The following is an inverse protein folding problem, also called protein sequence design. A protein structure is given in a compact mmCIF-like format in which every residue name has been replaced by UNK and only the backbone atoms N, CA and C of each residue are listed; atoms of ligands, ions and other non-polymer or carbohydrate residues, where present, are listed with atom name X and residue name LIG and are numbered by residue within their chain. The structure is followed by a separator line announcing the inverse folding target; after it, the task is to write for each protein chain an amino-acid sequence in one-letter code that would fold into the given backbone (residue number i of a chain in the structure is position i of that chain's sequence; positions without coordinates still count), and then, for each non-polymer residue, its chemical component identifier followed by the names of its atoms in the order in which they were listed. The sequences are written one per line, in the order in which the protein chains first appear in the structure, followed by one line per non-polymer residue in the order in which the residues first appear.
data_IF_578779150888
#
_entry.id   IF_578779150888
#
_cell.length_a   1.000
_cell.length_b   1.000
_cell.length_c   1.000
_cell.angle_alpha   90.00
_cell.angle_beta   90.00
_cell.angle_gamma   90.00
#
_symmetry.space_group_name_H-M   'P 1'
#
loop_
_entity.id
_entity.type
_entity.pdbx_description
1 polymer ?
#
# COMPACT_ATOMS: atom_id res chain seq x y z
N UNK A 1 -18.86 -12.47 55.17
CA UNK A 1 -19.43 -13.43 53.30
C UNK A 1 -20.12 -12.59 52.45
N UNK A 2 -19.21 -11.87 52.34
CA UNK A 2 -19.76 -11.10 50.68
C UNK A 2 -18.61 -10.69 49.91
N UNK A 3 -18.20 -11.60 49.05
CA UNK A 3 -17.12 -11.47 48.11
C UNK A 3 -16.63 -12.48 46.98
N UNK A 4 -17.58 -12.77 46.00
CA UNK A 4 -17.17 -13.85 45.28
C UNK A 4 -18.32 -13.70 44.01
N UNK A 5 -18.92 -12.10 43.19
CA UNK A 5 -19.80 -12.50 42.08
C UNK A 5 -19.18 -11.18 41.28
N UNK A 6 -17.76 -10.76 41.55
CA UNK A 6 -17.47 -9.52 40.78
C UNK A 6 -16.88 -10.30 39.62
N UNK A 7 -15.89 -11.01 39.77
CA UNK A 7 -15.24 -11.53 39.16
C UNK A 7 -15.36 -12.66 37.71
N UNK A 8 -16.65 -12.75 37.97
CA UNK A 8 -16.95 -13.77 36.15
C UNK A 8 -17.87 -12.61 35.34
N UNK A 9 -18.05 -11.46 35.87
CA UNK A 9 -18.24 -10.78 34.71
C UNK A 9 -17.74 -10.08 33.90
N UNK A 10 -16.55 -9.56 34.51
CA UNK A 10 -15.51 -8.67 34.13
C UNK A 10 -14.68 -9.69 32.45
N UNK A 11 -15.10 -11.26 32.67
CA UNK A 11 -14.21 -11.55 32.01
C UNK A 11 -15.29 -12.23 30.75
N UNK A 12 -16.39 -11.86 31.01
CA UNK A 12 -17.22 -12.08 30.18
C UNK A 12 -17.50 -11.25 28.79
N UNK A 13 -16.80 -9.76 29.30
CA UNK A 13 -16.96 -8.29 28.45
C UNK A 13 -15.73 -8.46 27.42
N UNK A 14 -14.56 -9.10 27.49
CA UNK A 14 -13.38 -9.17 27.14
C UNK A 14 -13.36 -10.09 26.43
N UNK A 15 -14.38 -11.09 25.71
CA UNK A 15 -14.26 -11.92 25.03
C UNK A 15 -15.40 -11.73 23.38
N UNK A 16 -15.68 -9.93 24.01
CA UNK A 16 -16.91 -9.78 22.45
C UNK A 16 -16.35 -8.64 21.71
N UNK A 17 -15.53 -8.44 21.82
CA UNK A 17 -14.44 -7.60 20.96
C UNK A 17 -13.80 -7.66 19.88
N UNK A 18 -13.09 -9.61 19.77
CA UNK A 18 -12.31 -9.48 18.92
C UNK A 18 -12.95 -10.05 17.67
N UNK A 19 -14.51 -10.47 17.89
CA UNK A 19 -15.71 -11.10 16.56
C UNK A 19 -15.98 -10.36 15.84
N UNK A 20 -16.06 -9.12 16.09
CA UNK A 20 -16.34 -7.86 15.33
C UNK A 20 -15.71 -7.31 14.16
N UNK A 21 -14.80 -7.35 14.24
CA UNK A 21 -13.33 -6.60 13.29
C UNK A 21 -13.03 -7.74 12.14
N UNK A 22 -13.12 -9.32 12.54
CA UNK A 22 -13.46 -10.26 11.42
C UNK A 22 -14.17 -10.52 10.65
N UNK A 23 -15.42 -10.08 11.24
CA UNK A 23 -16.78 -10.39 10.39
C UNK A 23 -17.20 -9.35 9.42
N UNK A 24 -16.06 -7.99 10.05
CA UNK A 24 -16.04 -7.20 8.92
C UNK A 24 -15.36 -6.80 7.64
N UNK A 25 -14.26 -7.83 7.85
CA UNK A 25 -13.04 -7.88 6.61
C UNK A 25 -13.74 -9.27 5.62
N UNK A 26 -14.81 -10.21 6.00
CA UNK A 26 -15.40 -10.95 5.63
C UNK A 26 -16.66 -10.68 4.58
N UNK A 27 -17.35 -9.54 4.91
CA UNK A 27 -18.21 -9.04 4.15
C UNK A 27 -17.60 -8.00 3.37
N UNK A 28 -17.17 -7.54 3.18
CA UNK A 28 -16.18 -6.71 2.39
C UNK A 28 -15.18 -6.85 1.42
N UNK A 29 -14.60 -8.38 1.42
CA UNK A 29 -14.43 -9.41 0.84
C UNK A 29 -15.08 -9.82 -0.30
N UNK A 30 -16.79 -10.28 0.25
CA UNK A 30 -17.31 -10.73 -0.47
C UNK A 30 -17.76 -10.15 -1.59
N UNK A 31 -18.18 -8.91 -0.82
CA UNK A 31 -18.61 -7.64 -1.73
C UNK A 31 -17.98 -7.48 -3.32
N UNK A 32 -16.35 -7.21 -2.98
CA UNK A 32 -15.08 -7.28 -4.15
C UNK A 32 -15.69 -8.48 -4.93
N UNK A 33 -15.97 -9.81 -4.64
CA UNK A 33 -16.16 -10.87 -5.15
C UNK A 33 -17.46 -10.79 -5.93
N UNK A 34 -18.43 -10.04 -5.44
CA UNK A 34 -19.26 -9.74 -6.16
C UNK A 34 -19.00 -9.04 -7.50
N UNK A 35 -18.24 -7.49 -6.93
CA UNK A 35 -18.52 -6.79 -8.23
C UNK A 35 -17.69 -7.28 -9.49
N UNK A 36 -16.22 -8.18 -8.69
CA UNK A 36 -15.86 -9.02 -9.71
C UNK A 36 -16.43 -9.80 -10.67
N UNK A 37 -16.92 -10.47 -10.14
CA UNK A 37 -17.86 -11.38 -10.51
C UNK A 37 -18.60 -10.37 -11.74
N UNK A 38 -19.42 -9.08 -11.39
CA UNK A 38 -20.18 -8.43 -12.17
C UNK A 38 -19.56 -8.46 -13.29
N UNK A 39 -18.51 -7.60 -13.59
CA UNK A 39 -17.90 -6.40 -14.07
C UNK A 39 -16.50 -7.19 -14.26
N UNK A 40 -15.85 -7.69 -14.15
CA UNK A 40 -14.40 -7.83 -14.52
C UNK A 40 -14.61 -9.15 -14.87
N UNK A 41 -15.01 -10.63 -14.59
CA UNK A 41 -14.34 -12.09 -14.43
C UNK A 41 -14.89 -12.33 -16.43
N UNK A 42 -15.49 -11.91 -17.16
CA UNK A 42 -15.22 -11.92 -18.46
C UNK A 42 -14.33 -11.47 -19.27
N UNK A 43 -13.38 -10.69 -18.66
CA UNK A 43 -12.43 -10.68 -19.59
C UNK A 43 -11.09 -11.25 -18.15
N UNK A 44 -11.54 -11.35 -17.29
CA UNK A 44 -10.27 -12.10 -16.17
C UNK A 44 -10.61 -12.84 -14.95
N UNK A 45 -11.24 -13.66 -16.30
CA UNK A 45 -12.06 -15.31 -15.28
C UNK A 45 -11.01 -16.34 -15.94
N UNK A 46 -11.77 -17.49 -15.36
CA UNK A 46 -11.10 -18.85 -15.88
C UNK A 46 -10.94 -19.24 -17.44
N UNK A 47 -11.59 -18.95 -18.01
CA UNK A 47 -11.74 -18.89 -19.63
C UNK A 47 -11.19 -18.38 -20.02
N UNK A 48 -10.80 -16.80 -19.54
CA UNK A 48 -10.05 -15.74 -20.44
C UNK A 48 -9.46 -14.89 -19.11
N UNK A 49 -8.20 -14.62 -19.42
CA UNK A 49 -7.10 -14.36 -18.21
C UNK A 49 -6.18 -12.77 -19.39
N UNK A 50 -7.15 -11.81 -19.63
CA UNK A 50 -6.37 -10.59 -20.02
C UNK A 50 -5.11 -10.18 -19.40
N UNK A 51 -3.74 -10.04 -19.81
CA UNK A 51 -3.07 -9.68 -18.92
C UNK A 51 -2.68 -10.74 -17.95
N UNK A 52 -2.94 -11.77 -17.75
CA UNK A 52 -2.50 -12.81 -17.12
C UNK A 52 -3.36 -12.80 -15.67
N UNK A 53 -3.91 -11.64 -15.10
CA UNK A 53 -4.90 -11.64 -14.25
C UNK A 53 -6.33 -12.45 -14.25
N UNK A 54 -6.48 -13.02 -13.27
CA UNK A 54 -7.64 -13.76 -12.56
C UNK A 54 -8.48 -13.35 -11.43
N UNK A 55 -9.84 -13.13 -11.49
CA UNK A 55 -10.42 -12.18 -10.83
C UNK A 55 -11.66 -13.30 -9.95
N UNK A 56 -11.72 -14.39 -11.07
CA UNK A 56 -12.79 -15.59 -10.21
C UNK A 56 -12.56 -16.19 -9.17
N UNK A 57 -11.20 -16.28 -8.84
CA UNK A 57 -11.15 -16.80 -7.15
C UNK A 57 -10.04 -15.83 -6.94
N UNK A 58 -10.70 -14.83 -5.99
CA UNK A 58 -9.61 -13.74 -5.69
C UNK A 58 -9.80 -13.91 -3.97
N UNK A 59 -8.38 -14.87 -3.89
CA UNK A 59 -8.62 -15.46 -2.32
C UNK A 59 -7.61 -14.80 -1.68
N UNK A 60 -7.13 -15.41 -0.06
CA UNK A 60 -5.94 -15.05 0.89
C UNK A 60 -5.10 -14.39 0.05
N UNK A 61 -4.70 -15.35 -0.85
CA UNK A 61 -2.92 -15.13 -1.41
C UNK A 61 -3.25 -13.55 -2.43
N UNK A 62 -4.25 -13.09 -3.45
CA UNK A 62 -4.40 -11.79 -3.83
C UNK A 62 -4.74 -11.40 -2.77
N UNK A 63 -5.86 -11.39 -1.74
CA UNK A 63 -6.03 -10.31 -0.55
C UNK A 63 -4.42 -9.57 -0.01
N UNK A 64 -3.14 -10.74 0.25
CA UNK A 64 -2.18 -10.31 0.53
C UNK A 64 -0.80 -9.76 -0.02
N UNK A 65 -1.51 -9.62 -1.63
CA UNK A 65 -0.44 -8.93 -2.58
C UNK A 65 -0.58 -7.38 -2.19
N UNK A 66 0.04 -6.81 -2.19
CA UNK A 66 0.00 -5.35 -2.61
C UNK A 66 0.18 -4.55 -3.77
N UNK A 67 1.19 -5.25 -4.34
CA UNK A 67 1.51 -4.99 -5.98
C UNK A 67 0.13 -5.52 -6.84
N UNK A 68 -0.36 -5.89 -6.59
CA UNK A 68 -1.88 -6.90 -7.61
C UNK A 68 -2.87 -6.02 -7.09
N UNK A 69 -2.91 -5.33 -5.80
CA UNK A 69 -4.06 -4.65 -5.06
C UNK A 69 -3.87 -2.97 -5.54
N UNK A 70 -2.84 -2.95 -5.73
CA UNK A 70 -2.50 -1.59 -6.38
C UNK A 70 -2.55 -1.36 -7.55
N UNK A 71 -2.34 -2.23 -8.41
CA UNK A 71 -2.61 -2.18 -10.22
C UNK A 71 -4.00 -2.21 -10.62
N UNK A 72 -4.94 -3.22 -9.51
CA UNK A 72 -6.40 -3.15 -9.38
C UNK A 72 -6.64 -1.73 -8.91
N UNK A 73 -6.68 -1.40 -8.18
CA UNK A 73 -7.02 -0.16 -7.49
C UNK A 73 -6.90 1.30 -8.91
N UNK A 74 -5.35 1.47 -9.34
CA UNK A 74 -5.16 2.14 -10.15
C UNK A 74 -6.08 2.18 -11.33
N UNK A 75 -6.16 0.90 -12.03
CA UNK A 75 -6.54 0.59 -13.05
C UNK A 75 -8.60 1.24 -13.10
N UNK A 76 -8.61 1.06 -11.64
CA UNK A 76 -10.15 1.52 -11.82
C UNK A 76 -10.26 2.94 -11.60
N UNK A 77 -9.40 3.68 -10.90
CA UNK A 77 -9.30 4.62 -10.46
C UNK A 77 -8.98 5.57 -11.82
N UNK A 78 -7.65 5.47 -12.82
CA UNK A 78 -7.69 5.54 -14.02
C UNK A 78 -9.02 5.52 -15.11
N UNK A 79 -9.61 4.91 -14.59
CA UNK A 79 -10.97 4.43 -15.55
C UNK A 79 -10.17 3.55 -16.79
N UNK A 80 -9.41 2.87 -16.81
CA UNK A 80 -8.33 2.24 -17.62
C UNK A 80 -9.86 0.70 -17.60
N UNK A 81 -10.25 0.26 -16.47
CA UNK A 81 -11.04 -0.72 -16.40
C UNK A 81 -12.53 -0.19 -15.59
N UNK A 82 -13.53 -0.92 -16.11
CA UNK A 82 -13.81 -1.43 -17.55
C UNK A 82 -13.27 -1.07 -18.39
N UNK A 83 -12.79 -1.45 -19.95
CA UNK A 83 -12.56 -1.07 -20.83
C UNK A 83 -13.62 -0.37 -21.85
N UNK A 84 -13.72 0.08 -22.58
CA UNK A 84 -15.29 1.03 -23.16
C UNK A 84 -16.06 -0.17 -24.31
N UNK A 85 -15.30 -1.33 -24.53
CA UNK A 85 -15.96 -2.15 -24.75
C UNK A 85 -16.67 -3.03 -24.21
N UNK A 86 -16.76 -2.60 -22.67
CA UNK A 86 -16.83 -3.80 -22.08
C UNK A 86 -18.74 -3.52 -22.34
N UNK A 87 -19.51 -5.16 -21.90
CA UNK A 87 -20.73 -5.17 -21.85
C UNK A 87 -21.81 -4.14 -20.78
N UNK A 88 -20.55 -4.07 -19.67
CA UNK A 88 -21.33 -3.83 -18.09
C UNK A 88 -20.33 -2.85 -17.60
N UNK A 89 -21.18 -1.94 -16.91
CA UNK A 89 -20.70 -1.27 -16.10
C UNK A 89 -20.81 -0.37 -14.84
N UNK A 90 -20.04 -0.45 -13.89
CA UNK A 90 -20.23 -0.53 -12.31
C UNK A 90 -20.70 1.24 -12.20
N UNK A 91 -22.12 1.62 -11.11
CA UNK A 91 -22.23 2.64 -10.73
C UNK A 91 -21.04 3.08 -10.10
N UNK A 92 -20.87 4.53 -10.15
CA UNK A 92 -20.02 5.23 -9.19
C UNK A 92 -19.90 4.95 -7.88
N UNK A 93 -20.48 4.79 -7.08
CA UNK A 93 -21.33 4.06 -5.59
C UNK A 93 -20.30 2.92 -5.83
N UNK A 94 -20.77 1.64 -6.72
CA UNK A 94 -19.86 0.90 -6.54
C UNK A 94 -18.47 0.90 -6.47
N UNK A 95 -18.01 1.42 -7.57
CA UNK A 95 -16.64 1.68 -7.64
C UNK A 95 -15.68 2.39 -6.55
N UNK A 96 -16.35 3.27 -5.72
CA UNK A 96 -16.42 3.82 -4.66
C UNK A 96 -16.22 2.75 -3.97
N UNK A 97 -17.00 2.17 -3.59
CA UNK A 97 -17.25 0.46 -2.22
C UNK A 97 -16.15 -0.26 -2.32
N UNK A 98 -15.67 -0.66 -3.41
CA UNK A 98 -14.45 -1.33 -3.96
C UNK A 98 -13.29 -0.87 -3.72
N UNK A 99 -12.81 0.67 -4.28
CA UNK A 99 -11.43 1.44 -3.98
C UNK A 99 -11.96 1.74 -2.39
N UNK A 100 -12.38 1.75 -1.82
CA UNK A 100 -12.22 1.48 -0.30
C UNK A 100 -11.98 0.40 0.80
N UNK A 101 -12.29 -1.16 -0.35
CA UNK A 101 -11.86 -2.00 0.93
C UNK A 101 -10.21 -1.99 0.33
N UNK A 102 -10.11 -2.18 -1.05
CA UNK A 102 -9.01 -2.20 -1.65
C UNK A 102 -7.73 -1.46 -1.31
N UNK A 103 -8.24 0.16 -0.70
CA UNK A 103 -7.18 1.00 0.03
C UNK A 103 -7.50 0.68 1.52
N UNK A 104 -8.43 -0.30 1.91
CA UNK A 104 -8.04 -0.15 3.64
C UNK A 104 -6.95 -1.95 3.78
N UNK A 105 -6.88 -2.45 2.57
CA UNK A 105 -6.10 -3.63 2.70
C UNK A 105 -5.17 -3.00 2.55
N UNK A 106 -4.63 -2.16 1.32
CA UNK A 106 -3.17 -2.28 1.11
C UNK A 106 -2.79 -0.99 2.31
N UNK A 107 -3.90 -0.01 3.27
CA UNK A 107 -3.49 0.34 4.07
C UNK A 107 -2.74 -0.73 5.20
N UNK A 108 -3.43 -2.01 5.59
CA UNK A 108 -3.41 -2.65 6.38
C UNK A 108 -1.73 -3.47 6.21
N UNK A 109 -2.17 -4.25 5.04
CA UNK A 109 -0.24 -4.09 4.38
C UNK A 109 0.70 -3.84 4.98
N UNK A 110 0.79 -2.14 4.01
CA UNK A 110 1.19 -1.17 4.48
C UNK A 110 1.84 -1.43 6.37
N UNK A 111 1.05 -1.19 6.99
CA UNK A 111 1.20 -0.92 8.58
C UNK A 111 2.38 -2.79 9.19
N UNK A 112 2.10 -3.62 8.08
CA UNK A 112 2.25 -5.06 8.50
C UNK A 112 3.81 -4.70 7.96
N UNK A 113 4.45 -4.48 6.62
CA UNK A 113 5.59 -4.03 6.60
C UNK A 113 6.70 -3.52 8.01
N UNK A 114 7.28 -3.98 7.99
CA UNK A 114 8.08 -3.65 9.22
C UNK A 114 8.76 -2.26 9.27
N UNK A 115 8.75 -1.53 10.40
CA UNK A 115 8.20 -0.22 10.22
C UNK A 115 9.94 0.18 9.88
N UNK A 116 9.23 0.87 8.44
CA UNK A 116 10.75 1.45 8.24
C UNK A 116 12.22 0.74 8.43
N UNK A 117 12.59 -0.56 6.95
CA UNK A 117 13.82 0.07 6.88
C UNK A 117 14.25 0.84 6.45
N UNK A 118 15.31 1.91 7.91
CA UNK A 118 15.86 2.88 7.62
C UNK A 118 16.52 3.56 5.87
N UNK A 119 15.40 3.85 5.32
CA UNK A 119 15.88 4.65 3.82
C UNK A 119 16.97 5.72 3.79
N UNK A 120 18.40 5.42 3.17
CA UNK A 120 18.78 7.10 3.37
C UNK A 120 17.63 8.11 2.54
N UNK A 121 17.76 9.56 2.61
CA UNK A 121 17.25 9.76 1.46
C UNK A 121 17.63 10.12 0.21
N UNK A 122 17.47 10.12 -0.65
CA UNK A 122 17.80 10.59 -1.69
C UNK A 122 18.44 11.54 -2.12
N UNK A 123 19.51 11.86 -3.02
CA UNK A 123 20.44 12.96 -3.27
C UNK A 123 19.42 14.75 -3.01
N UNK A 124 18.16 14.45 -4.15
CA UNK A 124 17.24 15.25 -4.19
C UNK A 124 16.55 15.80 -3.13
N UNK A 125 16.10 14.49 -2.04
CA UNK A 125 15.23 14.50 -0.61
C UNK A 125 16.42 15.32 0.14
N UNK A 126 17.73 15.12 0.07
CA UNK A 126 18.66 15.56 1.37
C UNK A 126 19.01 16.86 0.75
N UNK A 127 19.07 17.26 -0.27
CA UNK A 127 19.06 18.93 -0.63
C UNK A 127 17.93 19.92 0.30
N UNK A 128 17.04 19.37 -0.27
CA UNK A 128 15.14 19.61 -0.13
C UNK A 128 15.12 20.06 1.11
N UNK A 129 15.48 18.66 2.08
CA UNK A 129 15.87 18.88 3.14
C UNK A 129 16.41 19.93 4.26
N UNK A 130 17.93 19.78 3.80
CA UNK A 130 18.54 20.54 4.40
C UNK A 130 18.49 22.23 3.90
N UNK A 131 18.19 22.42 2.39
CA UNK A 131 17.89 23.82 2.08
C UNK A 131 16.48 24.40 3.37
N UNK A 132 15.19 23.51 3.55
CA UNK A 132 14.29 23.76 3.91
C UNK A 132 14.82 23.66 5.45
N UNK A 133 15.59 22.80 6.27
CA UNK A 133 15.85 22.83 7.49
C UNK A 133 16.44 24.27 7.81
N UNK A 134 17.05 24.76 6.87
CA UNK A 134 18.69 25.74 7.13
C UNK A 134 17.75 27.19 6.62
N UNK A 135 17.22 27.23 5.99
CA UNK A 135 16.05 28.57 4.73
C UNK A 135 17.60 28.89 3.95
N UNK A 136 17.81 28.09 3.28
CA UNK A 136 19.23 28.27 2.37
C UNK A 136 18.88 27.77 1.11
N UNK A 137 19.47 28.21 0.21
CA UNK A 137 19.85 27.36 -1.16
C UNK A 137 21.29 26.79 -1.49
N UNK A 138 21.63 25.68 -0.88
CA UNK A 138 22.45 24.70 -1.06
C UNK A 138 22.39 24.08 -2.46
N UNK A 139 23.81 24.00 -2.92
CA UNK A 139 23.14 23.59 -4.44
C UNK A 139 24.64 22.01 -3.60
N UNK A 140 24.01 20.69 -3.31
CA UNK A 140 24.48 19.71 -2.88
C UNK A 140 24.44 18.75 -4.10
N UNK A 141 23.89 18.07 -5.27
CA UNK A 141 23.58 17.48 -6.00
C UNK A 141 24.64 16.79 -6.63
N UNK A 142 26.03 17.65 -6.98
CA UNK A 142 26.97 16.99 -7.52
C UNK A 142 27.77 16.81 -6.50
N UNK A 143 27.91 17.32 -5.10
CA UNK A 143 28.83 16.25 -3.92
C UNK A 143 28.02 15.19 -3.69
N UNK A 144 27.07 14.66 -3.85
CA UNK A 144 26.14 13.73 -3.35
C UNK A 144 26.15 12.17 -4.41
N UNK A 145 26.19 11.54 -3.76
CA UNK A 145 26.43 10.09 -4.89
C UNK A 145 25.40 10.42 -5.47
N UNK A 146 25.61 9.67 -6.62
CA UNK A 146 24.41 9.28 -7.56
C UNK A 146 23.50 8.03 -6.66
N UNK A 147 22.21 8.22 -7.26
CA UNK A 147 21.45 7.22 -6.83
C UNK A 147 21.03 6.84 -7.69
N UNK A 148 20.25 5.02 -7.79
CA UNK A 148 20.17 4.22 -8.74
C UNK A 148 18.57 4.67 -8.93
N UNK A 149 18.34 4.47 -10.35
CA UNK A 149 17.15 4.73 -10.95
C UNK A 149 16.33 3.65 -10.26
N UNK A 150 15.66 3.43 -10.71
CA UNK A 150 14.54 2.48 -11.09
C UNK A 150 13.02 2.76 -11.36
N UNK A 151 12.70 2.11 -12.53
CA UNK A 151 11.29 2.65 -12.96
C UNK A 151 11.14 3.49 -13.32
N UNK A 152 12.19 4.73 -13.43
CA UNK A 152 11.80 5.99 -13.21
C UNK A 152 11.73 6.39 -12.21
N UNK A 153 12.23 6.30 -10.91
CA UNK A 153 11.69 7.30 -9.44
C UNK A 153 13.58 6.11 -8.78
N UNK A 154 13.77 7.19 -8.44
CA UNK A 154 15.51 7.69 -7.54
C UNK A 154 15.13 7.20 -6.21
N UNK A 155 13.74 7.57 -5.32
CA UNK A 155 13.31 7.49 -4.19
C UNK A 155 13.28 6.10 -3.92
N UNK A 156 13.36 4.95 -4.84
CA UNK A 156 12.91 3.94 -3.95
C UNK A 156 13.64 2.94 -2.68
N UNK A 157 13.45 3.09 -2.25
CA UNK A 157 13.99 2.44 -0.55
C UNK A 157 15.05 1.03 -0.86
N UNK A 158 14.33 -0.03 -1.74
CA UNK A 158 15.31 -1.14 -1.95
C UNK A 158 16.71 -0.45 -2.83
N UNK A 159 17.00 0.67 -3.62
CA UNK A 159 18.12 0.84 -4.11
C UNK A 159 19.06 1.99 -3.75
N UNK A 160 17.75 2.54 -2.76
CA UNK A 160 18.61 3.30 -1.56
C UNK A 160 19.49 2.55 -0.54
N UNK A 161 20.78 2.17 -0.51
CA UNK A 161 21.77 1.48 -0.43
C UNK A 161 22.59 2.48 -0.01
N UNK A 162 22.90 2.08 1.55
CA UNK A 162 24.12 3.35 2.03
C UNK A 162 25.71 2.30 2.26
N UNK A 163 26.46 2.47 1.16
CA UNK A 163 28.01 2.36 1.46
C UNK A 163 28.85 3.01 1.81
N UNK A 164 29.70 2.38 2.84
CA UNK A 164 30.61 3.68 3.41
C UNK A 164 31.40 4.37 2.46
N UNK A 165 31.29 4.76 1.37
CA UNK A 165 32.05 5.92 0.26
C UNK A 165 31.00 6.80 0.49
N UNK A 166 29.38 6.53 -0.05
CA UNK A 166 28.18 7.46 0.61
C UNK A 166 28.17 8.19 1.60
N UNK A 167 28.71 7.59 2.98
CA UNK A 167 28.46 7.72 4.57
C UNK A 167 29.86 8.95 4.54
N UNK A 168 30.96 8.58 3.77
CA UNK A 168 31.60 9.34 3.87
C UNK A 168 31.68 11.12 3.27
N UNK A 169 30.68 10.78 2.15
CA UNK A 169 30.28 12.00 1.00
C UNK A 169 29.38 12.49 2.00
N UNK A 170 28.67 12.39 2.18
CA UNK A 170 27.61 12.50 3.54
C UNK A 170 28.15 13.40 4.47
N UNK A 171 28.74 12.99 4.78
CA UNK A 171 29.75 13.77 6.15
C UNK A 171 30.62 14.92 5.49
N UNK A 172 31.27 14.82 4.87
CA UNK A 172 31.84 15.67 4.12
C UNK A 172 30.67 17.04 3.48
N UNK A 173 29.88 17.11 2.80
CA UNK A 173 28.90 17.58 2.99
C UNK A 173 28.28 18.27 4.38
N UNK A 174 28.04 17.58 4.99
CA UNK A 174 27.87 17.99 6.29
C UNK A 174 28.51 18.86 6.96
N UNK A 175 29.68 18.39 7.11
CA UNK A 175 30.63 19.14 7.07
C UNK A 175 31.32 20.89 6.68
N UNK A 176 30.65 21.27 5.26
CA UNK A 176 30.78 22.24 4.35
C UNK A 176 29.07 23.20 5.04
N UNK A 177 28.13 22.52 5.04
CA UNK A 177 26.80 23.44 5.73
C UNK A 177 27.25 24.48 7.22
#
# INVERSE_FOLDING_TARGET
MLNFRFTKIAALLLLLDGARVSDCFADDQGQSQQFFNAYCISCHGEEKSKGGLRLHQFGEQQWNDPSLLNEIYEAIELGEMPPEDAKRFPKTDQVKALQRVLGKQLHVLAEKQTPGMLKRLSRVEYQNTINDVFGADFSLLDQLPMDNIDAGFDNNADNLHLSLVDMESYFNVANRI
#
